data_IF_402337973901
#
_entry.id   IF_402337973901
#
_cell.length_a   1.000
_cell.length_b   1.000
_cell.length_c   1.000
_cell.angle_alpha   90.00
_cell.angle_beta   90.00
_cell.angle_gamma   90.00
#
_symmetry.space_group_name_H-M   'P 1'
#
loop_
_entity.id
_entity.type
_entity.pdbx_description
1 polymer ?
#
# COMPACT_ATOMS: atom_id res chain seq x y z
N UNK A 1 -24.87 1.43 1.36
CA UNK A 1 -24.56 2.12 3.09
C UNK A 1 -23.54 0.70 3.16
N UNK A 2 -22.77 1.30 3.59
CA UNK A 2 -22.04 -0.25 4.75
C UNK A 2 -21.16 0.79 5.88
N UNK A 3 -20.88 -0.08 6.58
CA UNK A 3 -19.82 -0.11 8.00
C UNK A 3 -18.42 -0.60 7.41
N UNK A 4 -17.50 0.51 6.73
CA UNK A 4 -16.46 -0.22 5.91
C UNK A 4 -15.68 -0.76 6.82
N UNK A 5 -15.18 -0.31 7.85
CA UNK A 5 -14.17 -1.39 8.89
C UNK A 5 -14.68 -0.75 10.44
N UNK A 6 -14.02 -1.67 11.38
CA UNK A 6 -14.07 -0.84 12.73
C UNK A 6 -12.85 -1.56 13.11
N UNK A 7 -11.52 -0.71 13.41
CA UNK A 7 -9.76 -1.25 13.62
C UNK A 7 -10.22 -1.20 15.19
N UNK A 8 -9.48 -2.23 15.87
CA UNK A 8 -8.55 -1.79 17.31
C UNK A 8 -7.53 -2.46 17.35
N UNK A 9 -6.43 -1.62 18.28
CA UNK A 9 -5.51 -1.36 18.28
C UNK A 9 -5.05 -1.92 19.94
N UNK A 10 -4.55 -2.81 19.53
CA UNK A 10 -3.98 -3.86 21.09
C UNK A 10 -2.49 -3.62 21.50
N UNK A 11 -2.41 -3.21 22.41
CA UNK A 11 -0.51 -3.54 22.72
C UNK A 11 -0.37 -4.07 24.28
N UNK A 12 0.39 -5.11 24.73
CA UNK A 12 1.18 -5.22 25.76
C UNK A 12 2.54 -5.08 26.23
N UNK A 13 2.61 -4.78 27.16
CA UNK A 13 4.28 -4.31 27.39
C UNK A 13 4.84 -4.99 28.53
N UNK A 14 5.25 -6.22 28.39
CA UNK A 14 6.25 -7.14 29.17
C UNK A 14 6.91 -6.68 30.01
N UNK A 15 8.08 -5.74 29.28
CA UNK A 15 8.95 -4.85 30.04
C UNK A 15 8.96 -3.81 29.30
N UNK A 16 10.64 -2.93 30.05
CA UNK A 16 10.76 -1.86 28.97
C UNK A 16 11.15 -1.78 28.31
N UNK A 17 11.84 -3.09 27.76
CA UNK A 17 12.42 -2.93 26.58
C UNK A 17 11.06 -3.65 25.32
N UNK A 18 10.13 -4.81 25.91
CA UNK A 18 9.55 -5.35 25.02
C UNK A 18 7.99 -5.46 25.45
N UNK A 19 7.84 -5.14 24.17
CA UNK A 19 6.15 -5.21 23.84
C UNK A 19 5.66 -5.73 22.70
N UNK A 20 4.51 -5.99 22.84
CA UNK A 20 3.75 -7.08 21.35
C UNK A 20 2.93 -5.24 21.51
N UNK A 21 2.54 -5.51 19.93
CA UNK A 21 1.33 -4.65 19.52
C UNK A 21 0.65 -5.65 18.46
N UNK A 22 -0.54 -5.50 18.55
CA UNK A 22 -2.10 -6.15 17.04
C UNK A 22 -2.88 -5.08 16.99
N UNK A 23 -2.96 -4.80 15.94
CA UNK A 23 -4.28 -4.69 14.87
C UNK A 23 -5.23 -5.43 14.41
N UNK A 24 -6.65 -5.67 15.00
CA UNK A 24 -7.18 -6.09 14.52
C UNK A 24 -8.38 -4.97 13.77
N UNK A 25 -8.97 -5.59 12.50
CA UNK A 25 -9.71 -5.06 11.82
C UNK A 25 -10.98 -5.77 10.88
N UNK A 26 -12.18 -5.23 11.42
CA UNK A 26 -13.35 -6.03 10.90
C UNK A 26 -14.14 -4.78 9.94
N UNK A 27 -13.92 -5.43 8.24
CA UNK A 27 -14.54 -5.33 7.29
C UNK A 27 -15.85 -5.59 6.97
N UNK A 28 -16.55 -4.71 6.40
CA UNK A 28 -18.02 -4.60 6.04
C UNK A 28 -19.05 -5.39 7.01
N UNK A 29 -18.77 -5.41 7.98
CA UNK A 29 -18.99 -6.44 8.88
C UNK A 29 -19.28 -7.80 8.91
N UNK A 30 -17.98 -8.18 8.08
CA UNK A 30 -18.44 -9.55 7.83
C UNK A 30 -17.48 -10.22 8.11
N UNK A 31 -16.18 -9.95 8.03
CA UNK A 31 -14.62 -9.98 7.69
C UNK A 31 -14.17 -9.80 8.71
N UNK A 32 -13.03 -10.34 9.43
CA UNK A 32 -12.15 -10.41 10.93
C UNK A 32 -10.67 -10.36 10.26
N UNK A 33 -9.35 -9.34 10.16
CA UNK A 33 -8.43 -9.64 9.63
C UNK A 33 -7.66 -9.12 10.95
N UNK A 34 -6.22 -9.70 11.04
CA UNK A 34 -5.16 -9.55 11.98
C UNK A 34 -4.28 -8.43 10.75
N UNK A 35 -4.37 -7.25 10.88
CA UNK A 35 -3.51 -5.93 10.26
C UNK A 35 -2.08 -6.36 10.43
N UNK A 36 -1.61 -6.28 11.74
CA UNK A 36 -0.77 -6.34 12.48
C UNK A 36 -0.54 -6.99 13.78
N UNK A 37 0.65 -8.23 13.78
CA UNK A 37 0.59 -8.55 14.99
C UNK A 37 2.26 -8.94 15.34
N UNK A 38 3.08 -8.25 15.75
CA UNK A 38 4.18 -8.45 16.06
C UNK A 38 4.52 -7.95 17.36
N UNK A 39 5.89 -8.59 17.82
CA UNK A 39 7.04 -7.85 19.02
C UNK A 39 7.94 -7.39 18.38
N UNK A 40 7.80 -6.19 19.30
CA UNK A 40 9.06 -5.26 19.37
C UNK A 40 10.09 -5.29 20.05
N UNK A 41 10.94 -5.25 20.39
CA UNK A 41 12.32 -5.17 20.95
C UNK A 41 13.16 -4.25 21.25
N UNK A 42 13.15 -3.46 22.13
CA UNK A 42 13.91 -2.17 22.04
C UNK A 42 15.78 -2.51 22.43
N UNK A 43 16.64 -2.20 21.07
CA UNK A 43 17.64 -2.28 21.21
C UNK A 43 18.68 -1.83 22.06
N UNK A 44 18.30 -0.53 21.28
CA UNK A 44 19.27 0.94 21.95
C UNK A 44 17.76 2.10 21.46
N UNK A 45 18.18 3.19 21.99
CA UNK A 45 17.19 4.65 21.84
C UNK A 45 16.95 5.02 20.40
N UNK A 46 18.19 4.20 19.44
CA UNK A 46 17.78 4.87 17.75
C UNK A 46 17.14 3.55 16.97
N UNK A 47 16.95 1.89 18.00
CA UNK A 47 17.12 0.78 16.81
C UNK A 47 15.85 0.30 18.09
N UNK A 48 15.40 -0.49 17.41
CA UNK A 48 14.40 -1.50 17.65
C UNK A 48 14.30 -2.63 16.72
N UNK A 49 14.18 -3.99 17.21
CA UNK A 49 14.10 -5.20 16.34
C UNK A 49 12.30 -4.96 16.21
N UNK A 50 11.82 -6.08 15.23
CA UNK A 50 10.20 -6.13 15.25
C UNK A 50 10.30 -7.80 14.43
N UNK A 51 9.68 -8.46 14.51
CA UNK A 51 9.21 -9.87 14.61
C UNK A 51 7.57 -10.44 14.52
N UNK A 52 7.02 -10.93 13.31
CA UNK A 52 5.77 -10.81 12.86
C UNK A 52 5.47 -10.88 12.37
N UNK A 53 4.02 -10.40 12.17
CA UNK A 53 3.20 -9.76 10.93
C UNK A 53 3.13 -8.32 11.13
N UNK A 54 3.40 -7.63 9.86
CA UNK A 54 3.93 -6.38 9.95
C UNK A 54 3.24 -5.57 8.40
N UNK A 55 3.10 -4.04 8.87
CA UNK A 55 2.40 -3.12 6.96
C UNK A 55 4.09 -2.73 6.74
N UNK A 56 4.19 -3.76 5.52
CA UNK A 56 5.22 -2.80 4.60
C UNK A 56 5.32 -1.43 4.66
N UNK A 57 5.96 -0.82 4.59
CA UNK A 57 6.96 0.80 5.00
C UNK A 57 6.39 1.28 3.40
N UNK A 58 5.58 1.18 2.97
CA UNK A 58 6.04 1.51 1.44
C UNK A 58 4.18 2.74 1.35
N UNK A 59 5.37 3.57 0.73
CA UNK A 59 4.30 5.64 1.16
C UNK A 59 3.85 5.57 2.30
N UNK A 60 2.74 6.55 1.68
CA UNK A 60 1.96 7.60 3.25
C UNK A 60 0.89 6.27 3.65
N UNK A 61 -0.09 5.68 2.91
CA UNK A 61 -1.53 5.49 3.10
C UNK A 61 -0.79 3.99 3.67
N UNK A 62 -0.26 3.20 3.37
CA UNK A 62 -0.14 1.96 4.01
C UNK A 62 0.22 1.67 5.43
N UNK A 63 0.84 2.47 6.27
CA UNK A 63 1.26 2.61 7.19
C UNK A 63 0.29 4.02 7.93
N UNK A 64 -0.14 4.79 7.42
CA UNK A 64 -1.47 5.63 8.15
C UNK A 64 -2.77 5.52 6.94
N UNK A 65 -3.71 4.37 7.23
CA UNK A 65 -4.56 4.16 6.45
C UNK A 65 -5.47 4.45 6.92
N UNK A 66 -6.21 5.13 8.61
CA UNK A 66 -7.07 5.45 8.95
C UNK A 66 -7.82 6.37 8.44
N UNK A 67 -9.30 6.10 8.55
CA UNK A 67 -10.25 7.28 7.92
C UNK A 67 -9.95 8.50 7.99
N UNK A 68 -9.43 8.74 9.76
CA UNK A 68 -9.33 10.71 10.00
C UNK A 68 -7.99 10.77 9.52
N UNK A 69 -6.73 10.10 9.20
CA UNK A 69 -5.53 10.42 8.70
C UNK A 69 -5.80 11.13 7.12
N UNK A 70 -6.57 10.93 6.43
CA UNK A 70 -6.60 11.56 4.94
C UNK A 70 -7.67 11.95 4.45
N UNK A 71 -7.83 13.09 3.86
CA UNK A 71 -9.25 13.58 3.20
C UNK A 71 -9.68 12.90 2.08
N UNK A 72 -11.36 13.27 2.16
CA UNK A 72 -12.13 12.32 1.32
C UNK A 72 -12.56 11.29 1.96
N UNK A 73 -13.64 10.67 1.29
CA UNK A 73 -13.99 9.19 2.12
C UNK A 73 -13.23 8.18 1.66
N UNK A 74 -12.79 7.89 0.25
CA UNK A 74 -12.02 6.80 0.25
C UNK A 74 -10.37 7.26 0.25
N UNK A 75 -9.44 6.06 0.05
CA UNK A 75 -8.06 6.39 0.07
C UNK A 75 -7.71 6.87 -1.33
N UNK A 76 -6.36 7.19 -1.82
CA UNK A 76 -5.80 7.42 -3.29
C UNK A 76 -5.85 5.94 -3.88
N UNK A 77 -6.57 6.09 -5.04
CA UNK A 77 -6.18 4.66 -5.64
C UNK A 77 -4.87 3.96 -6.08
N UNK A 78 -4.13 4.97 -6.57
CA UNK A 78 -2.57 4.03 -6.26
C UNK A 78 -1.94 3.10 -5.36
N UNK A 79 -2.57 3.80 -3.97
CA UNK A 79 -2.32 3.14 -3.11
C UNK A 79 -3.14 1.87 -2.78
N UNK A 80 -3.93 1.17 -3.79
CA UNK A 80 -4.71 -0.10 -4.45
C UNK A 80 -4.11 -0.82 -5.35
N UNK A 81 -3.37 -0.11 -6.25
CA UNK A 81 -3.38 -0.55 -7.76
C UNK A 81 -2.21 -1.07 -7.85
N UNK A 82 -1.10 0.23 -7.58
CA UNK A 82 0.46 0.32 -7.90
C UNK A 82 1.04 -0.46 -6.18
N UNK A 83 0.83 0.25 -4.97
CA UNK A 83 1.12 -0.02 -3.80
C UNK A 83 -0.17 -0.91 -3.33
N UNK A 84 -0.24 -2.01 -3.23
CA UNK A 84 -1.99 -2.44 -2.24
C UNK A 84 -1.99 -2.23 -1.02
N UNK A 85 -2.77 -1.35 -0.53
CA UNK A 85 -2.83 -0.89 0.81
C UNK A 85 -4.06 -2.07 1.46
N UNK A 86 -3.90 -1.86 3.01
CA UNK A 86 -3.05 -2.97 3.85
C UNK A 86 -2.68 -4.10 3.61
N UNK A 87 -1.55 -3.66 2.69
CA UNK A 87 0.06 -4.42 2.44
C UNK A 87 0.76 -4.86 3.75
N UNK A 88 0.38 -6.19 4.30
CA UNK A 88 0.84 -6.55 5.15
C UNK A 88 1.93 -7.67 4.95
N UNK A 89 3.24 -8.10 5.59
CA UNK A 89 3.79 -9.25 5.31
C UNK A 89 4.18 -10.13 7.06
N UNK A 90 4.53 -11.57 6.16
CA UNK A 90 4.97 -11.98 7.94
C UNK A 90 6.76 -12.01 7.65
N UNK A 91 7.33 -11.59 9.01
CA UNK A 91 8.81 -11.20 8.67
C UNK A 91 9.76 -10.52 10.16
N UNK A 92 11.04 -10.17 9.89
CA UNK A 92 11.89 -9.89 10.75
C UNK A 92 12.54 -8.36 9.97
N UNK A 93 12.57 -7.62 10.74
CA UNK A 93 13.51 -6.60 10.90
C UNK A 93 13.69 -5.05 11.91
N UNK A 94 14.31 -4.41 11.45
CA UNK A 94 15.02 -2.87 12.34
C UNK A 94 13.87 -1.99 11.62
N UNK A 95 13.37 -1.04 12.88
CA UNK A 95 13.24 0.34 13.21
C UNK A 95 13.50 1.34 13.85
N UNK A 96 13.80 2.54 13.65
CA UNK A 96 13.58 3.70 14.90
C UNK A 96 14.03 4.83 14.54
N UNK A 97 13.98 6.08 14.78
CA UNK A 97 14.36 7.01 14.80
C UNK A 97 16.05 7.51 15.65
N UNK A 98 16.51 8.57 14.42
CA UNK A 98 17.51 9.20 14.58
C UNK A 98 17.82 10.44 14.59
N UNK A 99 17.14 10.51 16.07
CA UNK A 99 16.81 12.10 16.51
C UNK A 99 17.79 13.38 15.88
N UNK A 100 18.73 12.82 16.30
CA UNK A 100 19.75 14.30 15.90
C UNK A 100 19.61 14.98 14.09
N UNK A 101 19.70 13.39 13.53
CA UNK A 101 19.49 13.71 12.07
C UNK A 101 18.17 14.00 11.45
N UNK A 102 16.88 13.85 12.51
CA UNK A 102 15.61 13.42 12.26
C UNK A 102 15.02 13.05 10.84
N UNK A 103 15.69 11.64 11.65
CA UNK A 103 15.47 10.77 10.73
C UNK A 103 14.45 9.46 11.09
N UNK A 104 13.34 8.75 10.34
CA UNK A 104 12.79 7.69 10.71
C UNK A 104 13.35 6.51 10.02
N UNK A 105 13.52 5.28 9.97
CA UNK A 105 13.86 4.34 8.97
C UNK A 105 13.21 3.34 9.42
N UNK A 106 12.65 1.98 8.77
CA UNK A 106 12.14 1.12 8.78
C UNK A 106 13.03 0.04 7.36
N UNK A 107 13.35 -1.07 7.86
CA UNK A 107 14.46 -2.30 6.98
C UNK A 107 13.42 -3.70 7.56
N UNK A 108 12.60 -4.29 6.80
CA UNK A 108 12.16 -5.44 6.60
C UNK A 108 12.55 -6.51 6.04
N UNK A 109 12.53 -7.67 6.40
CA UNK A 109 12.74 -8.93 5.44
C UNK A 109 11.76 -10.01 5.67
N UNK A 110 10.88 -10.15 4.68
CA UNK A 110 9.24 -10.93 4.49
C UNK A 110 9.30 -11.84 3.56
N UNK A 111 7.88 -12.35 3.64
CA UNK A 111 7.64 -13.58 2.69
C UNK A 111 7.32 -12.89 1.55
N UNK A 112 6.92 -12.03 1.50
CA UNK A 112 6.68 -11.59 -0.57
C UNK A 112 5.55 -11.34 -0.76
N UNK A 113 4.79 -11.36 -1.85
CA UNK A 113 3.49 -11.77 -2.30
C UNK A 113 3.30 -12.92 -3.04
N UNK A 114 2.39 -13.79 -3.35
CA UNK A 114 2.21 -14.90 -3.26
C UNK A 114 1.99 -14.69 -5.66
N UNK A 115 2.41 -15.57 -5.86
CA UNK A 115 2.34 -15.40 -7.39
C UNK A 115 1.43 -16.29 -7.66
N UNK A 116 1.65 -17.82 -7.25
CA UNK A 116 0.67 -18.86 -7.90
C UNK A 116 0.95 -19.48 -6.82
N UNK A 117 -0.63 -20.47 -6.62
CA UNK A 117 -0.71 -21.04 -5.13
C UNK A 117 -1.83 -22.40 -5.88
N UNK A 118 -1.51 -22.95 -6.73
CA UNK A 118 -2.39 -23.61 -7.89
C UNK A 118 -3.69 -22.40 -9.29
N UNK A 119 -3.35 -21.34 -8.88
CA UNK A 119 -4.03 -20.15 -9.64
C UNK A 119 -2.71 -19.03 -9.97
N UNK A 120 -2.59 -18.05 -10.83
CA UNK A 120 -2.67 -17.17 -10.82
C UNK A 120 -2.96 -15.87 -9.78
N UNK A 121 -2.29 -15.58 -9.19
CA UNK A 121 -2.65 -14.63 -7.91
C UNK A 121 -2.42 -12.88 -8.99
N UNK A 122 -1.64 -12.83 -10.25
CA UNK A 122 -1.73 -11.49 -10.52
C UNK A 122 -1.83 -10.81 -11.90
N UNK A 123 -2.49 -9.94 -12.47
CA UNK A 123 -2.80 -9.64 -13.56
C UNK A 123 -2.59 -8.05 -14.10
N UNK A 124 -2.93 -7.85 -14.92
CA UNK A 124 -3.58 -6.30 -15.57
C UNK A 124 -3.95 -5.26 -14.63
N UNK A 125 -5.27 -6.01 -14.39
CA UNK A 125 -6.10 -5.21 -13.71
C UNK A 125 -6.02 -4.14 -12.39
N UNK A 126 -5.36 -5.93 -11.56
CA UNK A 126 -5.14 -5.42 -10.54
C UNK A 126 -4.05 -5.35 -10.02
N UNK A 127 -2.74 -5.28 -10.67
CA UNK A 127 -1.41 -5.41 -10.42
C UNK A 127 -1.02 -6.78 -9.45
N UNK A 128 -0.32 -5.80 -8.15
CA UNK A 128 0.17 -7.18 -7.63
C UNK A 128 -1.09 -7.37 -6.35
N UNK A 129 -2.10 -6.15 -6.31
CA UNK A 129 -3.18 -6.73 -4.68
C UNK A 129 -3.19 -7.83 -4.68
N UNK A 130 -4.21 -9.35 -5.38
CA UNK A 130 -4.40 -9.82 -5.16
C UNK A 130 -3.22 -11.31 -5.06
N UNK A 131 -2.04 -11.02 -4.75
CA UNK A 131 -0.57 -11.16 -4.41
C UNK A 131 -0.78 -11.52 -3.10
N UNK A 132 -1.27 -10.32 -2.30
CA UNK A 132 -0.55 -10.30 -0.73
C UNK A 132 -1.67 -11.50 0.32
N UNK A 133 -0.40 -11.95 0.53
CA UNK A 133 -0.65 -13.25 1.53
C UNK A 133 -1.57 -12.81 3.03
N UNK A 134 -1.27 -11.63 3.15
CA UNK A 134 -1.72 -11.57 4.55
C UNK A 134 -1.51 -11.94 5.61
N UNK A 135 -0.24 -12.57 5.66
CA UNK A 135 -0.19 -13.73 7.15
C UNK A 135 -1.05 -14.67 7.09
N UNK A 136 -2.07 -14.81 6.36
CA UNK A 136 -3.16 -16.34 6.05
C UNK A 136 -2.21 -16.94 5.74
N UNK A 137 -1.74 -18.38 6.54
CA UNK A 137 -1.04 -19.81 5.87
C UNK A 137 0.25 -18.81 5.01
N UNK A 138 0.55 -18.15 5.30
CA UNK A 138 1.87 -17.37 3.95
C UNK A 138 2.71 -18.60 4.17
N UNK A 139 3.43 -18.34 3.25
CA UNK A 139 4.55 -19.19 2.77
C UNK A 139 5.93 -18.18 1.80
N UNK A 140 6.97 -18.82 2.08
CA UNK A 140 7.86 -18.24 2.14
C UNK A 140 9.17 -19.27 0.89
N UNK A 141 9.54 -18.92 -0.87
CA UNK A 141 10.32 -19.76 -1.03
C UNK A 141 11.85 -18.84 -1.60
N UNK A 142 11.55 -17.55 -1.38
CA UNK A 142 12.95 -16.33 -1.29
C UNK A 142 12.41 -15.17 -0.57
N UNK A 143 13.10 -15.06 0.48
CA UNK A 143 13.10 -13.49 1.28
C UNK A 143 12.87 -11.84 0.33
N UNK A 144 11.92 -11.82 0.69
CA UNK A 144 11.87 -10.15 -0.24
C UNK A 144 12.27 -8.19 0.79
N UNK A 145 12.11 -7.54 0.40
CA UNK A 145 13.01 -6.39 0.92
C UNK A 145 12.39 -5.27 0.95
N UNK A 146 12.16 -4.88 2.20
CA UNK A 146 11.42 -3.78 2.35
C UNK A 146 11.91 -2.78 2.95
N UNK A 147 11.97 -1.02 2.45
CA UNK A 147 12.16 -0.23 3.76
C UNK A 147 11.78 1.24 3.21
N UNK A 148 11.91 1.79 4.37
CA UNK A 148 11.47 3.30 4.25
C UNK A 148 12.57 4.20 4.90
N UNK A 149 12.60 5.15 4.57
CA UNK A 149 13.78 6.28 4.98
C UNK A 149 12.79 7.94 5.06
N UNK A 150 12.34 8.36 6.11
CA UNK A 150 11.60 9.41 6.60
C UNK A 150 12.80 11.06 7.17
N UNK A 151 12.41 11.42 6.19
CA UNK A 151 13.01 12.78 6.77
C UNK A 151 12.14 13.87 7.41
N UNK A 152 11.83 14.56 8.30
CA UNK A 152 11.19 15.38 9.30
C UNK A 152 11.59 16.65 10.10
N UNK A 153 12.94 16.93 9.28
CA UNK A 153 13.77 18.08 10.20
C UNK A 153 13.19 19.49 9.57
N UNK A 154 12.03 19.43 8.67
CA UNK A 154 12.01 20.81 8.43
C UNK A 154 10.07 20.85 8.79
N UNK A 155 9.80 22.04 9.46
CA UNK A 155 8.82 21.79 10.44
C UNK A 155 7.44 22.40 9.67
N UNK A 156 6.71 21.30 9.58
CA UNK A 156 5.62 21.31 8.79
C UNK A 156 5.62 19.80 7.81
N UNK A 157 7.05 19.62 7.44
CA UNK A 157 7.68 18.80 5.84
C UNK A 157 7.95 17.59 6.61
N UNK A 158 7.71 16.54 6.06
CA UNK A 158 7.64 15.41 6.12
C UNK A 158 7.88 14.70 4.54
N UNK A 159 9.47 14.06 4.04
CA UNK A 159 9.63 13.85 2.60
C UNK A 159 9.90 12.15 2.80
N UNK A 160 9.21 11.26 2.61
CA UNK A 160 9.67 9.83 2.59
C UNK A 160 10.42 8.97 1.23
N UNK A 161 10.90 8.26 1.41
CA UNK A 161 11.76 7.04 0.44
C UNK A 161 11.28 5.92 0.65
N UNK A 162 11.03 5.18 -0.02
CA UNK A 162 10.75 3.63 -0.20
C UNK A 162 11.01 2.77 -0.90
N UNK A 163 11.38 1.63 -0.65
CA UNK A 163 11.89 0.54 -1.59
C UNK A 163 10.82 -0.73 -1.42
N UNK A 164 11.05 -1.54 -2.10
CA UNK A 164 10.31 -2.73 -2.00
C UNK A 164 11.18 -3.69 -2.83
N UNK A 165 11.76 -4.94 -2.87
CA UNK A 165 12.93 -5.49 -3.66
C UNK A 165 12.27 -7.21 -3.55
N UNK A 166 12.43 -8.19 -4.34
CA UNK A 166 12.71 -9.69 -4.31
C UNK A 166 11.26 -10.46 -5.62
N UNK A 167 11.53 -11.80 -5.20
CA UNK A 167 10.69 -12.30 -6.36
C UNK A 167 8.93 -12.99 -5.67
N UNK A 168 7.95 -13.18 -6.19
CA UNK A 168 6.77 -13.29 -6.16
C UNK A 168 6.72 -14.84 -4.98
N UNK A 169 6.23 -15.44 -4.70
CA UNK A 169 6.04 -16.71 -4.07
C UNK A 169 5.38 -17.94 -4.95
N UNK A 170 5.52 -19.01 -4.65
CA UNK A 170 5.19 -20.09 -5.67
C UNK A 170 4.90 -21.31 -5.27
N UNK A 171 3.85 -21.75 -5.23
CA UNK A 171 3.61 -23.25 -4.30
C UNK A 171 4.60 -24.53 -5.39
N UNK A 172 4.50 -24.29 -6.08
CA UNK A 172 5.12 -24.92 -6.89
C UNK A 172 6.81 -25.43 -6.70
N UNK A 173 7.75 -24.60 -5.87
CA UNK A 173 8.61 -25.07 -5.08
C UNK A 173 8.84 -26.24 -3.77
N UNK A 174 7.33 -26.38 -3.79
CA UNK A 174 7.36 -27.33 -2.41
C UNK A 174 7.40 -28.54 -3.01
N UNK A 175 8.64 -29.33 -2.22
CA UNK A 175 8.98 -30.38 -2.71
C UNK A 175 9.51 -31.07 -4.01
N UNK A 176 10.22 -29.86 -5.03
CA UNK A 176 10.82 -30.32 -5.85
C UNK A 176 12.06 -30.88 -5.15
N UNK A 177 12.90 -31.45 -5.90
CA UNK A 177 14.05 -31.92 -6.25
C UNK A 177 14.68 -31.07 -7.02
N UNK A 178 15.56 -30.48 -6.46
CA UNK A 178 16.80 -29.08 -7.06
C UNK A 178 17.43 -30.04 -8.25
N UNK A 179 17.59 -30.82 -8.06
CA UNK A 179 18.40 -31.64 -9.48
C UNK A 179 17.23 -32.38 -10.47
N UNK A 180 15.63 -31.72 -10.71
CA UNK A 180 14.94 -31.62 -11.46
C UNK A 180 14.71 -30.19 -12.51
N UNK A 181 15.59 -30.03 -12.77
CA UNK A 181 15.88 -29.17 -13.85
C UNK A 181 14.32 -28.30 -14.95
N UNK A 182 13.47 -29.48 -14.64
CA UNK A 182 12.48 -29.24 -15.66
C UNK A 182 11.01 -28.92 -14.72
N UNK A 183 11.25 -29.32 -13.43
CA UNK A 183 10.17 -29.17 -12.45
C UNK A 183 10.84 -27.49 -11.84
N UNK A 184 11.92 -27.23 -12.16
CA UNK A 184 12.78 -25.82 -10.88
C UNK A 184 12.15 -25.28 -12.21
N UNK A 185 12.51 -25.48 -13.86
CA UNK A 185 11.73 -24.40 -14.59
C UNK A 185 10.43 -23.92 -14.91
N UNK A 186 9.98 -25.04 -14.38
CA UNK A 186 8.08 -25.11 -14.39
C UNK A 186 7.52 -23.60 -13.29
N UNK A 187 8.69 -24.38 -11.99
CA UNK A 187 8.21 -23.39 -10.69
C UNK A 187 9.01 -21.67 -11.24
N UNK A 188 9.98 -21.07 -12.06
CA UNK A 188 10.61 -20.51 -12.05
C UNK A 188 9.49 -19.48 -12.95
N UNK A 189 8.84 -20.36 -13.72
CA UNK A 189 8.25 -19.28 -14.66
C UNK A 189 6.46 -19.21 -13.97
N UNK A 190 6.37 -19.27 -12.47
CA UNK A 190 5.45 -19.25 -12.04
C UNK A 190 5.45 -18.37 -11.10
N UNK A 191 6.79 -17.59 -10.75
CA UNK A 191 6.75 -16.06 -10.06
C UNK A 191 7.46 -14.87 -10.95
N UNK A 192 7.70 -13.79 -10.60
CA UNK A 192 7.75 -12.67 -10.92
C UNK A 192 8.36 -11.88 -10.40
N UNK A 193 9.83 -11.39 -10.78
CA UNK A 193 10.40 -10.20 -10.29
C UNK A 193 10.13 -8.78 -9.95
N UNK A 194 10.17 -8.54 -8.78
CA UNK A 194 9.13 -7.12 -8.18
C UNK A 194 10.97 -6.48 -7.94
N UNK A 195 10.47 -5.09 -8.44
CA UNK A 195 11.46 -4.08 -8.09
C UNK A 195 10.71 -2.64 -7.64
N UNK A 196 9.73 -2.33 -6.40
CA UNK A 196 9.08 -1.33 -6.31
C UNK A 196 9.90 -0.12 -5.46
N UNK A 197 9.75 1.71 -5.94
CA UNK A 197 10.33 2.39 -5.50
C UNK A 197 8.92 3.31 -5.28
N UNK A 198 9.14 4.04 -4.20
CA UNK A 198 8.27 4.98 -3.88
C UNK A 198 8.73 6.60 -3.31
N UNK A 199 8.18 7.59 -3.59
CA UNK A 199 8.40 8.80 -2.88
C UNK A 199 7.41 9.32 -2.82
N UNK A 200 7.38 10.20 -1.33
CA UNK A 200 6.02 10.87 -0.95
C UNK A 200 6.79 12.05 0.06
N UNK A 201 5.48 12.95 -0.01
CA UNK A 201 6.18 14.24 0.89
C UNK A 201 4.29 14.09 1.10
N UNK A 202 4.38 15.26 2.79
CA UNK A 202 3.52 15.59 3.65
C UNK A 202 3.91 17.04 4.04
N UNK A 203 3.28 18.27 3.69
CA UNK A 203 3.32 19.54 4.26
C UNK A 203 2.30 19.98 4.92
N UNK A 204 2.37 20.36 6.08
CA UNK A 204 1.10 21.16 6.85
C UNK A 204 1.75 22.64 7.69
N UNK A 205 1.10 23.34 7.35
CA UNK A 205 1.73 24.91 7.75
C UNK A 205 0.47 25.92 7.58
N UNK A 206 0.18 26.41 8.72
CA UNK A 206 -0.76 27.49 8.54
C UNK A 206 -2.27 27.52 7.95
N UNK A 207 -2.58 25.96 8.08
CA UNK A 207 -3.82 25.03 7.90
C UNK A 207 -3.75 24.77 6.39
N UNK A 208 -2.56 25.03 5.61
CA UNK A 208 -2.75 24.55 4.00
C UNK A 208 -2.00 23.29 4.33
N UNK A 209 -2.62 22.13 3.83
CA UNK A 209 -2.26 20.74 3.78
C UNK A 209 -1.99 20.35 2.47
N UNK A 210 -0.60 19.76 2.16
CA UNK A 210 -0.23 19.33 0.93
C UNK A 210 0.30 17.95 1.09
N UNK A 211 0.14 17.23 0.24
CA UNK A 211 0.39 15.40 0.33
C UNK A 211 0.63 15.38 -1.23
N UNK A 212 1.65 14.39 -1.83
CA UNK A 212 1.74 13.64 -2.57
C UNK A 212 2.47 12.84 -2.57
N UNK A 213 2.64 11.62 -3.33
CA UNK A 213 3.06 10.21 -3.84
C UNK A 213 3.47 9.83 -5.07
N UNK A 214 4.11 9.30 -5.30
CA UNK A 214 4.66 8.30 -6.90
C UNK A 214 5.59 7.13 -6.71
N UNK A 215 4.76 5.96 -7.25
CA UNK A 215 5.50 4.69 -7.24
C UNK A 215 5.73 4.41 -8.49
N UNK A 216 7.30 3.75 -8.73
CA UNK A 216 7.28 3.27 -9.93
C UNK A 216 7.62 1.46 -9.68
N UNK A 217 6.88 0.96 -10.33
CA UNK A 217 7.15 -0.69 -10.44
C UNK A 217 7.42 -1.50 -11.64
N UNK A 218 8.58 -2.04 -11.74
CA UNK A 218 9.28 -2.73 -12.61
C UNK A 218 8.75 -4.05 -12.30
N UNK A 219 9.05 -5.19 -12.95
CA UNK A 219 8.23 -6.58 -13.13
C UNK A 219 9.29 -7.32 -14.32
N UNK A 220 9.72 -8.31 -13.56
CA UNK A 220 10.67 -9.14 -14.43
C UNK A 220 10.06 -10.76 -14.81
N UNK A 221 10.20 -11.14 -15.23
CA UNK A 221 9.76 -12.67 -15.99
C UNK A 221 8.16 -12.66 -16.29
N UNK A 222 7.84 -11.89 -16.46
CA UNK A 222 6.63 -10.98 -16.88
C UNK A 222 5.66 -12.29 -18.34
N UNK A 223 6.60 -12.25 -19.32
CA UNK A 223 6.20 -13.21 -20.45
C UNK A 223 6.17 -14.61 -20.25
N UNK A 224 6.78 -15.04 -18.94
CA UNK A 224 6.97 -16.78 -18.87
C UNK A 224 5.93 -17.08 -17.64
N UNK A 225 5.41 -15.61 -17.25
CA UNK A 225 4.22 -15.98 -15.97
C UNK A 225 2.88 -15.92 -16.67
N UNK A 226 3.02 -15.05 -17.86
CA UNK A 226 1.97 -15.04 -18.70
C UNK A 226 1.32 -15.94 -19.48
N UNK A 227 2.66 -16.62 -20.03
CA UNK A 227 2.14 -17.77 -20.51
C UNK A 227 2.10 -18.62 -19.89
N UNK A 228 2.75 -19.00 -18.55
CA UNK A 228 1.95 -20.20 -17.48
C UNK A 228 1.21 -19.53 -16.80
N UNK A 229 0.57 -19.25 -16.85
CA UNK A 229 -0.63 -18.83 -16.03
C UNK A 229 -2.33 -18.64 -17.05
N UNK A 230 -1.48 -18.43 -18.44
CA UNK A 230 -2.73 -18.63 -19.74
C UNK A 230 -4.05 -19.84 -19.07
N UNK A 231 -5.13 -19.31 -19.02
CA UNK A 231 -6.34 -20.25 -18.89
C UNK A 231 -7.26 -20.46 -20.46
N UNK A 232 -8.34 -20.46 -20.60
CA UNK A 232 -8.97 -20.57 -21.48
C UNK A 232 -9.38 -19.40 -22.54
N UNK A 233 -9.10 -17.74 -21.78
CA UNK A 233 -10.16 -16.96 -22.58
C UNK A 233 -8.19 -15.90 -23.26
N UNK A 234 -7.16 -16.87 -22.97
CA UNK A 234 -6.03 -16.61 -23.37
C UNK A 234 -4.70 -16.44 -22.40
N UNK A 235 -4.24 -15.90 -22.88
CA UNK A 235 -2.23 -15.19 -21.73
C UNK A 235 -3.44 -14.49 -20.67
N UNK A 236 -2.75 -14.60 -19.71
CA UNK A 236 -2.45 -13.27 -18.42
C UNK A 236 -1.75 -12.30 -19.28
N UNK A 237 -2.20 -11.19 -18.45
CA UNK A 237 -1.92 -9.95 -18.73
C UNK A 237 -1.60 -9.01 -18.44
N UNK A 238 -0.38 -9.44 -16.91
CA UNK A 238 0.31 -8.98 -15.81
C UNK A 238 1.47 -7.52 -17.15
N UNK A 239 1.31 -6.52 -16.70
CA UNK A 239 2.72 -5.65 -17.08
C UNK A 239 4.28 -5.74 -17.09
N UNK A 240 5.21 -5.54 -17.62
CA UNK A 240 6.34 -5.46 -16.88
C UNK A 240 6.59 -4.06 -16.11
N UNK A 241 5.93 -3.39 -16.39
CA UNK A 241 6.05 -2.08 -15.16
C UNK A 241 4.57 -1.28 -15.34
N UNK A 242 4.75 -0.43 -13.77
CA UNK A 242 3.14 -0.27 -13.33
C UNK A 242 4.15 1.30 -13.01
N UNK A 243 2.84 2.68 -12.97
CA UNK A 243 3.62 3.51 -12.63
C UNK A 243 2.06 4.36 -12.14
N UNK A 244 2.39 5.30 -10.52
CA UNK A 244 1.19 6.25 -10.60
C UNK A 244 2.13 7.50 -9.52
N UNK A 245 0.82 8.29 -9.71
CA UNK A 245 1.08 9.56 -8.70
C UNK A 245 -0.25 10.12 -8.13
N UNK A 246 -0.34 10.83 -7.31
CA UNK A 246 -1.21 11.41 -6.98
C UNK A 246 -0.69 13.10 -6.38
N UNK A 247 -1.68 13.83 -6.22
CA UNK A 247 -1.32 15.43 -5.24
C UNK A 247 -2.43 15.70 -5.07
N UNK A 248 -2.22 16.07 -3.67
CA UNK A 248 -3.47 16.63 -2.84
C UNK A 248 -2.86 18.00 -2.17
N UNK A 249 -4.40 18.41 -2.23
CA UNK A 249 -4.43 20.22 -1.39
C UNK A 249 -5.73 20.18 -0.72
N UNK A 250 -5.39 20.14 0.24
CA UNK A 250 -6.46 21.46 0.97
C UNK A 250 -6.41 22.11 2.34
N UNK A 251 -7.25 22.94 2.79
CA UNK A 251 -7.20 24.06 3.41
C UNK A 251 -8.40 24.05 4.66
N UNK A 252 -7.71 24.20 5.79
CA UNK A 252 -8.49 24.28 6.80
C UNK A 252 -9.17 25.54 7.17
N UNK A 253 -10.26 25.87 6.73
CA UNK A 253 -10.91 27.24 6.98
C UNK A 253 -10.98 28.03 7.43
N UNK A 254 -11.00 26.84 9.33
CA UNK A 254 -11.39 27.73 10.73
C UNK A 254 -9.94 27.92 11.23
N UNK A 255 -8.72 27.87 10.69
CA UNK A 255 -7.40 28.09 11.12
C UNK A 255 -7.50 29.17 11.53
N UNK A 256 -8.36 29.82 11.19
CA UNK A 256 -7.79 31.36 11.48
C UNK A 256 -9.24 32.15 13.13
N UNK A 257 -10.02 31.40 13.12
CA UNK A 257 -10.75 31.21 14.05
C UNK A 257 -10.72 30.42 15.74
N UNK A 258 -12.15 30.90 16.49
CA UNK A 258 -11.51 29.74 17.76
C UNK A 258 -12.01 28.69 17.68
N UNK A 259 -12.42 28.08 16.42
CA UNK A 259 -13.14 27.02 16.37
C UNK A 259 -12.36 25.80 16.82
N UNK A 260 -12.97 24.58 17.60
CA UNK A 260 -11.99 23.55 17.65
C UNK A 260 -11.69 22.30 16.89
N UNK A 261 -13.16 22.68 15.88
CA UNK A 261 -13.39 21.85 14.75
C UNK A 261 -12.27 22.31 13.48
N UNK A 262 -12.61 21.27 12.24
CA UNK A 262 -11.09 21.63 10.98
C UNK A 262 -12.19 21.59 9.78
N UNK A 263 -13.08 22.62 8.81
CA UNK A 263 -13.36 22.46 8.13
C UNK A 263 -12.30 22.17 6.63
N UNK A 264 -11.79 21.52 5.71
CA UNK A 264 -10.96 20.89 5.02
C UNK A 264 -11.57 20.99 3.87
N UNK A 265 -11.92 21.73 2.66
CA UNK A 265 -12.39 21.84 1.52
C UNK A 265 -10.77 20.63 0.77
N UNK A 266 -10.65 20.04 0.19
CA UNK A 266 -9.65 19.75 -0.73
C UNK A 266 -9.91 19.20 -2.00
N UNK A 267 -8.90 19.42 -3.08
CA UNK A 267 -8.76 18.53 -4.00
C UNK A 267 -7.66 17.67 -4.62
N UNK A 268 -7.71 16.77 -5.47
CA UNK A 268 -6.92 15.45 -5.34
C UNK A 268 -6.94 15.29 -6.80
N UNK A 269 -5.95 15.08 -7.28
CA UNK A 269 -5.40 14.34 -8.96
C UNK A 269 -4.15 13.40 -8.73
N UNK A 270 -5.00 12.17 -9.82
CA UNK A 270 -4.34 11.02 -9.45
C UNK A 270 -4.49 9.97 -10.63
N UNK A 271 -3.10 9.42 -10.86
CA UNK A 271 -2.72 8.93 -12.23
C UNK A 271 -2.31 7.76 -11.77
N UNK A 272 -2.59 6.35 -12.48
CA UNK A 272 -2.07 5.66 -12.41
C UNK A 272 -2.25 4.39 -13.45
N UNK A 273 -0.94 3.37 -14.35
CA UNK A 273 -0.88 3.34 -15.56
C UNK A 273 -0.79 1.08 -14.98
N UNK A 274 -1.60 0.43 -14.69
CA UNK A 274 -0.62 -0.89 -14.33
C UNK A 274 -0.03 -1.71 -15.61
N UNK A 275 0.06 -1.39 -16.72
CA UNK A 275 0.60 -0.86 -18.24
C UNK A 275 1.21 -0.32 -18.59
N UNK A 276 2.01 0.95 -17.71
CA UNK A 276 3.32 1.51 -18.35
C UNK A 276 4.45 0.85 -19.25
N UNK A 277 4.60 -0.60 -18.76
CA UNK A 277 5.09 -1.08 -20.17
C UNK A 277 4.79 -2.68 -20.10
N UNK A 278 4.72 -3.45 -20.96
CA UNK A 278 4.21 -4.77 -21.30
C UNK A 278 5.55 -5.32 -22.18
N UNK A 279 5.19 -7.02 -21.48
CA UNK A 279 6.03 -7.29 -23.03
C UNK A 279 5.71 -7.65 -23.78
N UNK A 280 6.14 -8.22 -24.92
CA UNK A 280 5.85 -8.35 -26.58
C UNK A 280 4.88 -9.38 -26.82
N UNK A 281 4.85 -10.67 -25.84
CA UNK A 281 3.40 -11.15 -25.74
C UNK A 281 2.35 -10.76 -25.63
N UNK A 282 1.96 -9.77 -25.17
CA UNK A 282 0.75 -9.05 -24.69
C UNK A 282 1.11 -7.29 -24.99
N UNK A 283 -0.24 -6.83 -25.48
CA UNK A 283 -0.36 -5.05 -26.13
C UNK A 283 -0.95 -4.04 -24.55
N UNK A 284 -0.16 -3.52 -24.37
CA UNK A 284 -1.35 -2.13 -23.65
C UNK A 284 -2.88 -2.26 -23.69
N UNK A 285 -3.10 -2.45 -22.28
CA UNK A 285 -4.29 -2.05 -22.49
C UNK A 285 -5.12 -0.76 -22.01
N UNK A 286 -5.61 0.25 -22.82
CA UNK A 286 -5.47 1.61 -22.21
C UNK A 286 -6.62 2.05 -21.28
N UNK A 287 -7.23 0.88 -20.60
CA UNK A 287 -8.55 0.67 -19.76
C UNK A 287 -7.93 0.53 -18.55
N UNK A 288 -5.89 0.39 -18.67
CA UNK A 288 -5.42 0.46 -17.01
C UNK A 288 -4.53 1.52 -17.10
N UNK A 289 -5.07 2.47 -17.96
CA UNK A 289 -4.14 3.79 -18.05
C UNK A 289 -5.42 4.94 -16.86
N UNK A 290 -5.41 5.09 -15.85
CA UNK A 290 -6.59 5.43 -15.55
C UNK A 290 -6.51 6.76 -15.02
N UNK A 291 -6.80 8.01 -14.85
CA UNK A 291 -6.50 9.80 -14.18
C UNK A 291 -8.16 9.79 -13.57
N UNK A 292 -8.10 10.46 -12.88
CA UNK A 292 -8.96 10.68 -11.26
C UNK A 292 -8.79 11.99 -10.62
N UNK A 293 -9.90 12.57 -10.78
CA UNK A 293 -9.67 13.58 -9.87
C UNK A 293 -11.01 13.84 -8.78
N UNK A 294 -10.59 14.08 -7.41
CA UNK A 294 -11.45 14.15 -6.67
C UNK A 294 -11.55 15.81 -5.67
N UNK A 295 -13.04 16.12 -5.76
CA UNK A 295 -12.73 17.22 -4.73
C UNK A 295 -13.63 17.15 -3.54
N UNK A 296 -14.01 17.70 -2.64
CA UNK A 296 -14.82 17.24 -1.50
C UNK A 296 -14.12 17.76 -0.14
N UNK A 297 -15.24 18.10 1.27
CA UNK A 297 -14.98 18.49 2.22
C UNK A 297 -14.65 16.91 3.43
N UNK A 298 -13.63 17.55 4.10
CA UNK A 298 -13.34 16.51 5.10
C UNK A 298 -13.78 17.87 6.36
N UNK A 299 -14.79 17.90 7.31
CA UNK A 299 -15.17 18.10 8.65
C UNK A 299 -14.67 17.40 9.51
N UNK A 300 -13.29 17.72 10.46
CA UNK A 300 -13.23 17.24 11.61
C UNK A 300 -13.74 18.08 12.76
N UNK A 301 -14.54 17.47 13.08
CA UNK A 301 -15.42 17.58 14.35
C UNK A 301 -14.57 17.81 15.88
N UNK A 302 -13.71 16.74 15.57
CA UNK A 302 -12.43 16.52 16.80
C UNK A 302 -11.04 16.11 16.12
N UNK A 303 -10.31 16.15 16.22
CA UNK A 303 -9.31 15.19 15.83
C UNK A 303 -9.31 13.71 15.38
N UNK A 304 -10.21 13.18 16.15
CA UNK A 304 -10.74 11.80 15.96
C UNK A 304 -11.96 11.88 15.47
N UNK A 305 -12.59 12.54 15.11
CA UNK A 305 -13.78 12.11 14.81
C UNK A 305 -14.49 12.96 13.60
N UNK A 306 -14.73 12.79 12.04
CA UNK A 306 -14.72 13.45 10.76
C UNK A 306 -16.28 13.30 9.77
N UNK A 307 -17.08 13.92 9.42
CA UNK A 307 -17.77 13.94 8.95
C UNK A 307 -16.89 14.53 7.19
N UNK A 308 -17.25 13.35 6.28
CA UNK A 308 -16.67 13.78 4.64
C UNK A 308 -17.82 13.59 3.66
N UNK A 309 -17.35 14.25 2.67
CA UNK A 309 -17.94 14.13 1.60
C UNK A 309 -17.30 14.23 0.10
N UNK A 310 -16.87 13.25 -1.04
CA UNK A 310 -16.38 14.07 -1.84
C UNK A 310 -16.86 13.48 -2.85
N UNK A 311 -16.59 14.16 -4.02
CA UNK A 311 -16.75 13.79 -5.57
C UNK A 311 -15.77 13.54 -6.51
N UNK A 312 -15.81 12.00 -7.10
CA UNK A 312 -15.20 11.92 -7.99
C UNK A 312 -15.36 11.86 -9.42
N UNK A 313 -14.36 12.09 -10.51
CA UNK A 313 -14.07 11.94 -12.01
C UNK A 313 -13.22 11.32 -12.40
N UNK A 314 -14.23 10.24 -12.99
CA UNK A 314 -12.74 8.97 -13.10
C UNK A 314 -12.83 8.70 -14.54
N UNK A 315 -11.82 8.63 -14.93
CA UNK A 315 -11.35 8.14 -16.31
C UNK A 315 -10.21 7.31 -16.64
N UNK A 316 -10.38 6.32 -17.59
CA UNK A 316 -9.51 5.32 -18.30
C UNK A 316 -9.34 6.42 -19.93
N UNK A 317 -7.81 5.69 -20.29
CA UNK A 317 -7.80 6.45 -21.67
C UNK A 317 -8.43 5.36 -22.50
N UNK A 318 -9.33 4.17 -22.88
CA UNK A 318 -10.02 3.99 -23.70
C UNK A 318 -11.63 4.48 -23.46
N UNK A 319 -11.99 5.83 -22.80
CA UNK A 319 -12.84 6.22 -22.05
C UNK A 319 -13.25 7.62 -22.73
N UNK A 320 -14.55 8.39 -23.32
CA UNK A 320 -14.73 9.38 -23.79
C UNK A 320 -14.56 10.21 -22.96
N UNK A 321 -15.51 9.71 -21.33
CA UNK A 321 -16.05 10.77 -20.88
C UNK A 321 -15.84 9.99 -19.16
N UNK A 322 -15.63 11.09 -18.30
CA UNK A 322 -15.78 10.86 -17.13
C UNK A 322 -16.83 9.91 -16.29
N UNK A 323 -16.67 9.07 -16.00
CA UNK A 323 -17.59 8.72 -14.78
C UNK A 323 -17.47 9.29 -13.50
N UNK A 324 -18.38 9.59 -12.94
CA UNK A 324 -18.79 10.35 -11.87
C UNK A 324 -19.10 9.47 -10.47
N UNK A 325 -18.76 9.41 -9.26
CA UNK A 325 -19.25 8.99 -8.15
C UNK A 325 -19.60 10.15 -6.98
N UNK A 326 -20.25 10.15 -6.20
CA UNK A 326 -20.42 10.85 -4.67
C UNK A 326 -20.24 9.58 -3.66
N UNK A 327 -19.62 10.05 -2.24
CA UNK A 327 -19.19 9.33 -1.73
C UNK A 327 -19.52 10.49 -0.44
N UNK A 328 -19.97 9.59 0.79
CA UNK A 328 -19.96 10.17 2.21
C UNK A 328 -19.80 9.39 3.34
N UNK A 329 -19.06 9.86 4.32
CA UNK A 329 -18.80 9.04 5.13
C UNK A 329 -18.63 9.60 6.86
N UNK A 330 -18.55 8.63 7.47
CA UNK A 330 -18.03 9.32 9.15
C UNK A 330 -16.84 8.00 9.21
N UNK A 331 -15.98 9.11 9.70
CA UNK A 331 -14.59 8.71 10.39
C UNK A 331 -14.50 8.86 12.04
N UNK A 332 -14.21 7.90 13.02
CA UNK A 332 -14.05 7.51 13.97
C UNK A 332 -12.69 7.64 14.58
N UNK A 333 -12.22 7.43 15.42
CA UNK A 333 -10.88 6.89 15.92
C UNK A 333 -11.08 7.49 17.48
N UNK A 334 -10.79 6.65 18.58
CA UNK A 334 -10.85 6.58 19.82
C UNK A 334 -9.70 6.00 20.57
#
# INVERSE_FOLDING_TARGET
MDVHRLVMLLGYRFSDRVQFISEIEYEHVKEVYIEQAFLQVKINDFMNFRGGLMLTPMGIINEYHEPTTFNGVERPVIDSKIAPTTWREVGVGLQGNILPATLKYQFYVTNGFNGFDGAARLNGQNGLRSGRQKGAESFISSPNFAGKIEYYGIKGLNIGFSGYFGKTQSTLYDGIDKDDDAAMATADSSVVGVAMIGIDARYNIGGLQLRGQYYLTNLSNTNEYNEFTADANGLNDLGSAMSGYYIEAGYNLFKSTNAKSELIPFVRYEEYNTHSSVENTISENASYNVNMITTGITWKLTPKAALKADLQFIKNEAADQYAKQFNAGVAVMF
#
